data_IF_155079246841
#
_entry.id   IF_155079246841
#
_cell.length_a   1.000
_cell.length_b   1.000
_cell.length_c   1.000
_cell.angle_alpha   90.00
_cell.angle_beta   90.00
_cell.angle_gamma   90.00
#
_symmetry.space_group_name_H-M   'P 1'
#
loop_
_entity.id
_entity.type
_entity.pdbx_description
1 polymer ?
#
# COMPACT_ATOMS: atom_id res chain seq x y z
N UNK A 1 1.07 26.79 9.54
CA UNK A 1 0.57 26.21 7.75
C UNK A 1 1.07 25.43 8.08
N UNK A 2 -0.39 24.09 7.68
CA UNK A 2 0.37 22.50 7.40
C UNK A 2 0.49 22.41 6.00
N UNK A 3 1.48 22.02 5.53
CA UNK A 3 2.04 21.41 4.01
C UNK A 3 1.29 20.35 4.04
N UNK A 4 -0.40 20.43 2.85
CA UNK A 4 -0.56 19.20 2.26
C UNK A 4 0.21 19.42 1.09
N UNK A 5 1.41 18.73 1.21
CA UNK A 5 2.02 18.08 0.01
C UNK A 5 1.69 16.26 -0.14
N UNK A 6 0.73 16.24 -0.03
CA UNK A 6 0.25 14.67 -0.43
C UNK A 6 0.94 14.50 -1.89
N UNK A 7 2.02 14.51 -2.11
CA UNK A 7 2.93 14.16 -3.42
C UNK A 7 2.03 12.22 -3.82
N UNK A 8 1.45 11.82 -4.94
CA UNK A 8 1.47 10.50 -4.98
C UNK A 8 2.31 9.68 -5.16
N UNK A 9 2.33 8.69 -4.24
CA UNK A 9 3.80 8.18 -4.15
C UNK A 9 4.84 7.97 -5.44
N UNK A 10 6.06 8.44 -5.31
CA UNK A 10 6.49 8.12 -6.77
C UNK A 10 6.50 6.48 -7.22
N UNK A 11 5.74 6.67 -8.82
CA UNK A 11 5.46 5.60 -9.50
C UNK A 11 6.03 5.02 -9.98
N UNK A 12 7.53 4.94 -9.40
CA UNK A 12 8.82 3.90 -9.70
C UNK A 12 8.66 3.23 -8.82
N UNK A 13 7.99 3.01 -7.88
CA UNK A 13 8.57 1.57 -6.51
C UNK A 13 7.33 0.60 -6.89
N UNK A 14 7.92 -0.31 -6.56
CA UNK A 14 6.59 -1.78 -6.54
C UNK A 14 6.40 -1.70 -5.31
N UNK A 15 5.01 -2.74 -4.91
CA UNK A 15 4.14 -2.79 -3.49
C UNK A 15 5.21 -3.56 -2.31
N UNK A 16 6.43 -4.72 -2.75
CA UNK A 16 7.07 -4.51 -2.20
C UNK A 16 8.00 -4.05 -1.60
N UNK A 17 8.88 -2.54 -2.86
CA UNK A 17 9.64 -1.94 -1.91
C UNK A 17 8.98 -0.54 -1.26
N UNK A 18 7.79 -0.16 -1.45
CA UNK A 18 6.56 0.11 -0.64
C UNK A 18 6.42 0.07 1.12
N UNK A 19 6.20 -1.39 0.58
CA UNK A 19 6.17 -1.88 2.38
C UNK A 19 7.89 -2.10 3.01
N UNK A 20 8.51 -2.15 2.45
CA UNK A 20 10.20 -2.22 2.84
C UNK A 20 10.90 -0.74 3.56
N UNK A 21 10.11 0.05 2.22
CA UNK A 21 10.59 1.75 2.78
C UNK A 21 9.77 1.70 4.37
N UNK A 22 8.49 1.72 4.23
CA UNK A 22 7.93 2.41 5.69
C UNK A 22 8.07 1.78 6.28
N UNK A 23 8.82 0.21 6.39
CA UNK A 23 9.10 -0.40 7.50
C UNK A 23 10.47 -0.19 7.94
N UNK A 24 11.61 0.24 6.95
CA UNK A 24 12.66 0.56 7.41
C UNK A 24 12.39 2.06 8.37
N UNK A 25 11.73 2.99 7.41
CA UNK A 25 11.20 4.29 8.18
C UNK A 25 10.78 4.49 9.60
N UNK A 26 10.26 3.58 10.11
CA UNK A 26 9.75 3.47 11.34
C UNK A 26 10.73 2.84 12.33
N UNK A 27 11.62 1.78 11.85
CA UNK A 27 12.90 0.97 12.43
C UNK A 27 12.07 -0.62 12.87
N UNK A 28 11.37 -0.80 12.31
CA UNK A 28 10.43 -1.92 12.35
C UNK A 28 11.25 -3.32 11.92
N UNK A 29 11.43 -3.96 12.60
CA UNK A 29 12.11 -5.56 11.89
C UNK A 29 11.15 -6.63 11.06
N UNK A 30 11.44 -7.19 10.08
CA UNK A 30 10.57 -8.27 9.42
C UNK A 30 10.00 -8.88 10.65
N UNK A 31 10.39 -9.51 11.83
CA UNK A 31 9.61 -9.92 12.93
C UNK A 31 8.79 -9.13 13.51
N UNK A 32 8.99 -8.53 13.57
CA UNK A 32 8.14 -7.37 14.28
C UNK A 32 6.52 -6.65 13.38
N UNK A 33 6.70 -6.89 11.98
CA UNK A 33 5.40 -6.69 11.00
C UNK A 33 4.89 -7.85 10.45
N UNK A 34 5.60 -9.19 10.52
CA UNK A 34 4.97 -10.24 10.43
C UNK A 34 4.68 -11.20 11.40
N UNK A 35 4.84 -10.54 13.13
CA UNK A 35 3.84 -10.73 13.98
C UNK A 35 2.41 -9.90 13.77
N UNK A 36 2.98 -9.08 13.99
CA UNK A 36 1.87 -8.08 14.12
C UNK A 36 0.50 -8.51 12.77
N UNK A 37 0.80 -9.25 11.76
CA UNK A 37 0.06 -9.44 10.07
C UNK A 37 -0.06 -10.98 10.98
N UNK A 38 0.16 -11.68 11.89
CA UNK A 38 0.38 -13.06 11.90
C UNK A 38 0.79 -13.98 10.56
N UNK A 39 1.75 -13.29 9.99
CA UNK A 39 2.01 -14.31 8.63
C UNK A 39 3.47 -14.58 9.13
N UNK A 40 4.13 -15.51 8.26
CA UNK A 40 5.41 -15.85 8.37
C UNK A 40 6.52 -14.78 7.76
N UNK A 41 7.58 -14.94 8.62
CA UNK A 41 8.89 -13.66 8.47
C UNK A 41 9.10 -13.91 6.94
N UNK A 42 9.43 -15.37 6.16
CA UNK A 42 9.80 -15.89 4.93
C UNK A 42 8.78 -15.47 3.65
N UNK A 43 7.49 -15.62 3.83
CA UNK A 43 6.34 -14.55 3.57
C UNK A 43 6.48 -13.16 3.30
N UNK A 44 6.57 -12.06 4.30
CA UNK A 44 6.76 -10.74 4.33
C UNK A 44 8.16 -10.85 3.16
N UNK A 45 9.26 -11.35 3.67
CA UNK A 45 10.38 -11.17 2.89
C UNK A 45 9.85 -10.93 1.47
N UNK A 46 9.25 -12.30 1.16
CA UNK A 46 8.93 -12.28 -0.90
C UNK A 46 8.10 -11.29 -0.77
N UNK A 47 7.43 -11.07 -0.40
CA UNK A 47 6.49 -9.44 -0.11
C UNK A 47 7.11 -8.36 -0.97
N UNK A 48 8.10 -8.21 0.15
CA UNK A 48 9.27 -7.29 0.14
C UNK A 48 10.25 -7.19 -1.25
N UNK A 49 10.54 -8.33 -1.71
CA UNK A 49 11.18 -8.62 -2.77
C UNK A 49 10.46 -9.06 -4.27
N UNK A 50 9.42 -8.41 -4.29
CA UNK A 50 8.74 -8.73 -5.44
C UNK A 50 8.85 -10.30 -5.75
N UNK A 51 9.19 -11.18 -4.66
CA UNK A 51 8.56 -12.51 -4.93
C UNK A 51 7.53 -13.03 -4.92
N UNK A 52 6.64 -12.30 -4.50
CA UNK A 52 5.14 -12.80 -4.31
C UNK A 52 4.16 -11.90 -4.62
N UNK A 53 3.21 -12.81 -4.72
CA UNK A 53 1.74 -11.97 -5.21
C UNK A 53 1.53 -10.60 -5.04
N UNK A 54 0.90 -9.20 -5.00
CA UNK A 54 0.44 -8.33 -4.48
C UNK A 54 -0.72 -9.06 -3.38
N UNK A 55 -0.91 -9.10 -1.84
CA UNK A 55 -1.76 -10.23 -1.43
C UNK A 55 -3.35 -9.42 -1.44
N UNK A 56 -4.30 -10.24 -0.78
CA UNK A 56 -5.31 -9.65 -0.32
C UNK A 56 -5.51 -8.63 -0.12
N UNK A 57 -6.55 -7.76 -0.44
CA UNK A 57 -7.20 -6.57 0.15
C UNK A 57 -6.80 -6.56 1.39
N UNK A 58 -7.20 -7.43 2.53
CA UNK A 58 -7.09 -7.57 3.65
C UNK A 58 -5.56 -7.63 4.52
N UNK A 59 -5.13 -8.35 3.59
CA UNK A 59 -3.87 -8.17 4.18
C UNK A 59 -2.83 -6.28 3.83
N UNK A 60 -3.10 -6.03 2.85
CA UNK A 60 -2.84 -4.85 2.34
C UNK A 60 -3.50 -3.79 3.28
N UNK A 61 -4.50 -3.93 3.53
CA UNK A 61 -5.44 -2.90 4.74
C UNK A 61 -4.48 -3.37 6.30
N UNK A 62 -4.12 -4.33 6.53
CA UNK A 62 -3.62 -4.99 7.58
C UNK A 62 -1.74 -3.73 7.63
N UNK A 63 -1.28 -4.10 6.91
CA UNK A 63 0.01 -3.60 6.12
C UNK A 63 -0.08 -1.93 6.47
N UNK A 64 -1.22 -1.58 5.92
CA UNK A 64 -1.29 0.09 5.64
C UNK A 64 -1.37 0.29 7.31
N UNK A 65 -1.99 -0.36 8.11
CA UNK A 65 -2.57 0.34 9.50
C UNK A 65 -1.06 0.12 10.80
N UNK A 66 -0.38 -1.28 10.15
CA UNK A 66 1.01 -1.43 10.96
C UNK A 66 1.99 -0.62 10.60
N UNK A 67 1.90 0.04 9.29
CA UNK A 67 2.60 0.74 8.71
C UNK A 67 2.35 2.06 8.76
N UNK A 68 1.39 2.52 9.51
CA UNK A 68 1.11 3.61 9.65
C UNK A 68 0.76 4.65 8.57
N UNK A 69 0.60 4.22 7.58
CA UNK A 69 0.34 4.55 5.90
C UNK A 69 -1.42 4.60 5.79
N UNK A 70 -2.10 5.66 5.14
CA UNK A 70 -3.16 5.48 4.65
C UNK A 70 -3.52 4.34 3.79
N UNK A 71 -4.75 3.92 3.63
CA UNK A 71 -5.33 2.43 2.61
C UNK A 71 -4.94 3.18 1.18
N UNK A 72 -5.01 4.11 1.02
CA UNK A 72 -5.35 4.58 -0.95
C UNK A 72 -3.38 4.38 -1.11
N UNK A 73 -2.70 4.96 -0.03
CA UNK A 73 -1.33 4.89 -0.74
C UNK A 73 -0.62 3.08 -1.06
N UNK A 74 -1.43 2.55 0.47
CA UNK A 74 -0.73 1.05 0.40
C UNK A 74 -1.51 0.06 -1.15
N UNK A 75 -2.93 0.87 -1.68
CA UNK A 75 -3.47 0.14 -2.57
C UNK A 75 -3.13 0.99 -3.83
N UNK A 76 -2.71 2.00 -3.67
CA UNK A 76 -2.01 2.87 -5.32
C UNK A 76 -0.38 1.91 -5.73
N UNK A 77 0.46 1.64 -4.11
CA UNK A 77 1.37 1.10 -4.52
C UNK A 77 1.29 -0.50 -4.58
N UNK A 78 -0.29 -1.48 -4.24
CA UNK A 78 -0.51 -2.48 -5.35
C UNK A 78 -1.34 -2.55 -6.10
N UNK A 79 -1.33 -0.68 -6.97
CA UNK A 79 -1.71 -0.91 -8.82
C UNK A 79 -3.25 -1.32 -8.22
N UNK A 80 -4.05 -0.92 -7.54
CA UNK A 80 -5.34 -1.67 -7.19
C UNK A 80 -6.99 -0.38 -6.93
N UNK A 81 -7.36 -0.64 -6.54
CA UNK A 81 -8.65 0.57 -6.33
C UNK A 81 -8.49 -0.10 -4.73
N UNK A 82 -8.97 0.59 -3.80
CA UNK A 82 -9.31 0.27 -2.35
C UNK A 82 -10.66 -0.34 -2.74
N UNK A 83 -11.30 -1.74 -1.90
CA UNK A 83 -12.28 -2.09 -2.34
C UNK A 83 -13.74 -1.63 -2.50
N UNK A 84 -13.75 -0.23 -1.60
CA UNK A 84 -15.45 0.94 -1.51
C UNK A 84 -15.46 1.99 -2.71
N UNK A 85 -14.21 1.68 -3.12
CA UNK A 85 -13.93 1.90 -4.64
C UNK A 85 -14.46 1.32 -6.10
N UNK A 86 -14.00 -0.20 -5.55
CA UNK A 86 -13.88 -1.01 -6.76
C UNK A 86 -15.42 -1.13 -7.29
N UNK A 87 -16.25 -0.91 -6.41
CA UNK A 87 -17.75 -1.10 -6.58
C UNK A 87 -18.54 0.15 -7.22
N UNK A 88 -17.48 1.05 -7.55
CA UNK A 88 -17.71 2.73 -8.16
C UNK A 88 -17.09 3.11 -8.86
N UNK A 89 -16.10 1.87 -9.61
CA UNK A 89 -15.29 2.33 -10.85
C UNK A 89 -15.84 2.98 -11.31
N UNK A 90 -16.99 3.11 -12.41
CA UNK A 90 -17.76 4.47 -13.27
C UNK A 90 -17.25 5.37 -12.94
N UNK A 91 -18.23 5.75 -11.83
CA UNK A 91 -18.02 6.91 -11.34
C UNK A 91 -16.75 7.64 -10.74
N UNK A 92 -15.77 7.23 -10.19
CA UNK A 92 -14.53 7.13 -10.09
C UNK A 92 -13.67 7.48 -11.50
N UNK A 93 -13.82 6.72 -12.45
CA UNK A 93 -13.58 7.32 -14.09
C UNK A 93 -14.25 7.93 -14.91
N UNK A 94 -15.11 8.38 -14.44
CA UNK A 94 -16.09 9.43 -14.92
C UNK A 94 -15.48 11.10 -14.20
N UNK A 95 -15.13 10.36 -12.86
CA UNK A 95 -14.64 12.19 -12.28
C UNK A 95 -12.85 12.74 -12.63
N UNK A 96 -12.33 10.84 -12.53
CA UNK A 96 -11.10 11.43 -13.16
C UNK A 96 -11.45 11.64 -14.41
N UNK A 97 -11.62 11.77 -15.70
CA UNK A 97 -11.60 12.12 -17.12
C UNK A 97 -12.41 13.32 -16.50
N UNK A 98 -12.78 13.88 -16.06
CA UNK A 98 -13.58 15.34 -15.96
C UNK A 98 -12.41 16.24 -15.31
N UNK A 99 -11.74 15.57 -14.22
CA UNK A 99 -10.53 16.78 -13.62
C UNK A 99 -9.14 16.33 -14.22
N UNK A 100 -8.75 15.35 -15.22
CA UNK A 100 -7.63 15.58 -16.04
C UNK A 100 -7.96 16.07 -17.22
N UNK A 101 -8.86 16.95 -17.72
CA UNK A 101 -9.23 17.82 -18.72
C UNK A 101 -8.81 19.23 -18.50
#
# INVERSE_FOLDING_TARGET
MPKTTNSPGTAADSFGAFVREHRNKRGLTLLDVAAALEISIPYLSRIERDREKVPRDEVIRRIAKILYVSQDEAFAAARRLPPDLQGRAAEVFALYRRFSR
#
